data_IF_298419192563
#
_entry.id   IF_298419192563
#
_cell.length_a   1.000
_cell.length_b   1.000
_cell.length_c   1.000
_cell.angle_alpha   90.00
_cell.angle_beta   90.00
_cell.angle_gamma   90.00
#
_symmetry.space_group_name_H-M   'P 1'
#
loop_
_entity.id
_entity.type
_entity.pdbx_description
1 polymer ?
#
# COMPACT_ATOMS: atom_id res chain seq x y z
N UNK A 1 7.98 15.55 -27.44
CA UNK A 1 7.79 14.71 -26.83
C UNK A 1 6.70 15.01 -25.86
N UNK A 2 5.46 14.82 -25.90
CA UNK A 2 4.18 14.77 -25.07
C UNK A 2 4.69 13.39 -24.29
N UNK A 3 4.76 13.91 -22.68
CA UNK A 3 4.90 13.04 -21.80
C UNK A 3 3.54 12.81 -20.89
N UNK A 4 3.27 11.80 -20.43
CA UNK A 4 2.22 11.43 -19.45
C UNK A 4 1.64 12.48 -18.94
N UNK A 5 2.68 12.85 -17.76
CA UNK A 5 2.41 14.38 -16.81
C UNK A 5 1.76 15.26 -17.89
N UNK A 6 2.17 15.59 -18.97
CA UNK A 6 1.63 16.38 -19.80
C UNK A 6 0.36 15.95 -20.43
N UNK A 7 -0.09 14.92 -20.67
CA UNK A 7 -1.89 14.07 -20.80
C UNK A 7 -2.25 14.57 -19.63
N UNK A 8 -1.86 14.30 -18.25
CA UNK A 8 -2.92 14.43 -17.56
C UNK A 8 -2.88 15.55 -17.29
N UNK A 9 -1.99 16.60 -17.07
CA UNK A 9 -2.27 17.71 -16.51
C UNK A 9 -3.51 18.44 -17.69
N UNK A 10 -3.72 17.47 -19.06
CA UNK A 10 -5.09 18.22 -20.03
C UNK A 10 -6.20 17.72 -19.89
N UNK A 11 -6.11 16.26 -19.44
CA UNK A 11 -7.14 15.70 -18.63
C UNK A 11 -7.55 16.48 -17.50
N UNK A 12 -7.11 16.53 -16.24
CA UNK A 12 -7.72 17.49 -15.51
C UNK A 12 -8.30 18.74 -15.75
N UNK A 13 -7.77 19.81 -16.96
CA UNK A 13 -8.18 20.73 -17.44
C UNK A 13 -9.37 20.56 -17.68
N UNK A 14 -8.92 19.44 -18.82
CA UNK A 14 -10.63 19.21 -19.56
C UNK A 14 -11.85 18.30 -18.42
N UNK A 15 -11.63 17.74 -17.11
CA UNK A 15 -12.58 17.34 -16.46
C UNK A 15 -13.93 18.30 -16.62
N UNK A 16 -14.66 17.73 -15.97
CA UNK A 16 -15.77 18.42 -15.73
C UNK A 16 -16.05 19.05 -14.56
N UNK A 17 -15.23 18.60 -13.55
CA UNK A 17 -15.35 18.81 -12.35
C UNK A 17 -14.45 20.13 -12.02
N UNK A 18 -14.72 21.17 -11.35
CA UNK A 18 -13.98 21.73 -10.88
C UNK A 18 -12.52 21.72 -10.14
N UNK A 19 -11.49 22.31 -10.33
CA UNK A 19 -10.02 21.73 -10.17
C UNK A 19 -10.34 21.99 -8.82
N UNK A 20 -10.89 22.91 -8.06
CA UNK A 20 -10.74 23.30 -6.93
C UNK A 20 -11.44 21.85 -6.13
N UNK A 21 -12.42 21.09 -6.35
CA UNK A 21 -12.93 19.44 -5.82
C UNK A 21 -12.58 18.77 -6.55
N UNK A 22 -11.20 18.33 -7.21
CA UNK A 22 -10.27 17.23 -7.46
C UNK A 22 -9.56 16.66 -6.47
N UNK A 23 -9.21 15.34 -6.01
CA UNK A 23 -8.21 15.05 -5.83
C UNK A 23 -7.36 14.22 -6.41
N UNK A 24 -6.19 14.57 -7.03
CA UNK A 24 -5.05 13.99 -7.93
C UNK A 24 -4.37 12.76 -7.12
N UNK A 25 -4.39 11.64 -7.31
CA UNK A 25 -3.87 11.15 -6.37
C UNK A 25 -2.58 10.55 -7.47
N UNK A 26 -1.44 10.00 -6.52
CA UNK A 26 -0.34 9.81 -7.53
C UNK A 26 0.57 9.07 -7.33
N UNK A 27 1.62 7.91 -7.82
CA UNK A 27 2.66 6.99 -6.92
C UNK A 27 3.40 7.70 -5.94
N UNK A 28 4.14 8.45 -6.13
CA UNK A 28 4.76 9.15 -5.30
C UNK A 28 4.74 10.99 -5.10
N UNK A 29 5.25 11.56 -4.11
CA UNK A 29 5.15 12.85 -3.70
C UNK A 29 5.75 13.84 -4.89
N UNK A 30 7.12 13.20 -5.83
CA UNK A 30 8.05 13.23 -6.51
C UNK A 30 7.25 13.60 -8.13
N UNK A 31 6.41 12.55 -8.18
CA UNK A 31 5.21 12.72 -9.62
C UNK A 31 4.47 13.85 -9.04
N UNK A 32 4.07 13.96 -7.92
CA UNK A 32 3.29 15.51 -7.48
C UNK A 32 3.86 16.58 -7.83
N UNK A 33 4.98 16.60 -7.58
CA UNK A 33 5.37 18.05 -7.54
C UNK A 33 5.66 18.09 -8.98
N UNK A 34 5.99 17.28 -10.02
CA UNK A 34 5.95 17.47 -11.26
C UNK A 34 5.23 17.62 -12.18
N UNK A 35 4.05 17.26 -11.67
CA UNK A 35 2.57 17.48 -12.25
C UNK A 35 2.11 18.92 -11.66
N UNK A 36 2.79 19.54 -10.23
CA UNK A 36 2.04 21.27 -10.39
C UNK A 36 2.83 22.00 -10.57
N UNK A 37 4.37 21.73 -11.27
CA UNK A 37 5.10 22.48 -11.62
C UNK A 37 4.14 22.32 -13.48
N UNK A 38 3.84 21.43 -13.82
CA UNK A 38 3.73 21.22 -15.36
C UNK A 38 2.01 21.77 -15.47
N UNK A 39 1.19 21.43 -14.43
CA UNK A 39 0.18 22.66 -14.16
C UNK A 39 -0.08 23.78 -14.38
N UNK A 40 0.95 24.66 -13.83
CA UNK A 40 1.73 25.97 -13.02
C UNK A 40 1.94 26.75 -14.53
N UNK A 41 2.67 26.07 -15.22
CA UNK A 41 3.39 26.56 -16.60
C UNK A 41 1.63 26.66 -17.57
N UNK A 42 1.32 25.51 -17.26
CA UNK A 42 -0.28 25.35 -18.46
C UNK A 42 -1.13 26.96 -17.87
N UNK A 43 -1.39 26.60 -17.23
CA UNK A 43 -2.22 28.07 -16.36
C UNK A 43 -1.93 29.50 -16.47
N UNK A 44 -1.10 29.68 -16.88
CA UNK A 44 0.22 30.76 -17.22
C UNK A 44 -0.36 31.98 -16.89
N UNK A 45 -0.11 31.90 -15.34
CA UNK A 45 -0.74 32.66 -14.38
C UNK A 45 -2.50 33.11 -14.20
N UNK A 46 -2.93 32.68 -14.38
CA UNK A 46 -4.91 32.60 -14.32
C UNK A 46 -4.56 32.40 -12.52
N UNK A 47 -5.37 33.45 -12.33
CA UNK A 47 -6.16 33.11 -10.74
C UNK A 47 -7.36 32.01 -11.00
N UNK A 48 -6.69 30.82 -10.36
CA UNK A 48 -7.45 29.33 -10.19
C UNK A 48 -7.53 28.89 -9.07
N UNK A 49 -8.25 28.34 -8.44
CA UNK A 49 -7.92 27.25 -6.97
C UNK A 49 -7.45 25.92 -8.04
N UNK A 50 -6.50 25.54 -7.54
CA UNK A 50 -5.50 24.15 -7.72
C UNK A 50 -6.27 22.85 -7.05
N UNK A 51 -6.26 21.80 -8.29
CA UNK A 51 -6.89 20.70 -7.46
C UNK A 51 -5.92 19.91 -6.16
N UNK A 52 -6.42 19.67 -5.01
CA UNK A 52 -5.59 18.60 -4.33
C UNK A 52 -4.90 17.72 -4.61
N UNK A 53 -3.44 17.45 -5.13
CA UNK A 53 -2.36 16.62 -5.29
C UNK A 53 -1.57 16.00 -4.13
N UNK A 54 -2.12 14.58 -4.14
CA UNK A 54 -1.50 13.92 -2.87
C UNK A 54 -0.40 12.91 -3.53
N UNK A 55 0.36 11.95 -2.76
CA UNK A 55 1.03 10.79 -3.38
C UNK A 55 -0.10 9.73 -1.89
N UNK A 56 -0.22 8.33 -2.95
CA UNK A 56 -0.86 7.28 -2.48
C UNK A 56 -0.82 7.35 -0.58
N UNK A 57 0.49 7.21 -0.71
CA UNK A 57 0.93 7.06 0.96
C UNK A 57 0.52 8.72 1.93
N UNK A 58 0.36 9.43 1.52
CA UNK A 58 -0.64 10.78 2.26
C UNK A 58 -2.07 9.97 2.11
N UNK A 59 -2.25 9.71 1.20
CA UNK A 59 -4.11 8.87 0.93
C UNK A 59 -4.22 7.90 2.41
N UNK A 60 -3.76 7.20 2.24
CA UNK A 60 -3.48 5.79 2.97
C UNK A 60 -2.99 6.44 4.55
N UNK A 61 -1.96 7.41 4.94
CA UNK A 61 -2.40 7.73 6.21
C UNK A 61 -3.25 8.84 6.73
N UNK A 62 -3.66 9.55 5.75
CA UNK A 62 -5.23 10.43 6.09
C UNK A 62 -6.20 8.96 6.08
N UNK A 63 -6.57 7.95 5.55
CA UNK A 63 -7.64 7.10 5.58
C UNK A 63 -7.50 6.51 6.89
N UNK A 64 -6.12 5.91 7.34
CA UNK A 64 -6.06 4.86 8.41
C UNK A 64 -6.03 5.44 9.56
N UNK A 65 -6.02 6.90 9.72
CA UNK A 65 -5.78 7.36 10.82
C UNK A 65 -4.85 7.48 11.84
N UNK A 66 -3.86 6.78 11.26
CA UNK A 66 -2.26 6.67 11.67
C UNK A 66 -1.38 7.30 11.19
N UNK A 67 -0.46 7.68 12.32
CA UNK A 67 0.67 8.67 11.94
C UNK A 67 1.76 7.83 11.80
N UNK A 68 2.58 7.86 10.64
CA UNK A 68 4.03 7.05 10.83
C UNK A 68 4.57 7.54 11.57
N UNK A 69 5.17 6.23 11.85
CA UNK A 69 6.01 6.09 12.98
C UNK A 69 7.54 5.86 12.67
N UNK A 70 8.33 6.56 13.13
CA UNK A 70 9.45 6.29 13.05
C UNK A 70 10.54 5.17 13.06
N UNK A 71 11.35 5.10 12.20
CA UNK A 71 12.27 3.66 12.29
C UNK A 71 12.80 3.48 13.95
N UNK A 72 13.02 4.10 14.74
CA UNK A 72 13.43 4.58 15.84
C UNK A 72 12.45 3.72 16.75
N UNK A 73 11.34 4.62 16.55
CA UNK A 73 9.99 4.62 17.23
C UNK A 73 9.81 3.12 16.96
N UNK A 74 9.58 2.43 15.90
CA UNK A 74 9.30 1.07 15.45
C UNK A 74 10.14 0.02 16.31
N UNK A 75 11.09 0.32 16.01
CA UNK A 75 12.98 -0.69 16.65
C UNK A 75 11.68 -0.77 18.40
N UNK A 76 11.96 0.31 18.88
CA UNK A 76 11.49 0.40 20.58
C UNK A 76 10.28 -0.48 20.96
N UNK A 77 9.23 -0.49 19.90
CA UNK A 77 8.13 -0.90 20.21
C UNK A 77 7.74 -2.74 19.95
N UNK A 78 8.60 -2.86 18.90
CA UNK A 78 8.30 -4.04 18.51
C UNK A 78 9.24 -4.66 19.29
N UNK A 79 10.51 -3.87 20.32
CA UNK A 79 11.13 -5.05 20.97
C UNK A 79 10.39 -4.88 22.61
N UNK A 80 9.37 -4.15 22.68
CA UNK A 80 8.47 -3.94 23.73
C UNK A 80 7.47 -5.57 23.33
N UNK A 81 6.43 -5.10 22.33
CA UNK A 81 5.75 -6.44 21.61
C UNK A 81 6.76 -7.53 21.85
N UNK A 82 7.76 -7.66 21.82
CA UNK A 82 9.05 -8.99 21.66
C UNK A 82 8.72 -9.91 23.42
N UNK A 83 9.25 -8.70 24.04
CA UNK A 83 9.80 -9.02 25.68
C UNK A 83 8.37 -9.78 25.88
N UNK A 84 7.14 -9.23 25.55
CA UNK A 84 5.79 -9.35 25.83
C UNK A 84 4.90 -11.04 25.40
N UNK A 85 5.96 -11.40 24.46
CA UNK A 85 5.20 -12.59 23.74
C UNK A 85 6.42 -13.62 23.87
N UNK A 86 7.97 -13.50 24.27
CA UNK A 86 8.84 -13.93 24.46
C UNK A 86 9.92 -14.25 25.64
N UNK A 87 8.97 -14.27 26.94
CA UNK A 87 9.45 -14.52 28.00
C UNK A 87 10.44 -15.30 28.59
N UNK A 88 10.63 -16.12 27.73
CA UNK A 88 12.29 -17.51 28.08
C UNK A 88 13.19 -16.82 27.65
N UNK A 89 14.06 -16.25 28.06
CA UNK A 89 15.63 -15.84 27.63
C UNK A 89 15.22 -15.41 26.65
N UNK A 90 14.92 -13.81 26.49
CA UNK A 90 14.47 -13.11 25.27
C UNK A 90 15.84 -12.61 25.08
N UNK A 91 16.19 -12.61 23.50
CA UNK A 91 17.52 -11.92 23.13
C UNK A 91 17.43 -10.41 23.88
N UNK A 92 18.39 -9.79 24.18
CA UNK A 92 18.90 -8.35 24.33
C UNK A 92 18.54 -7.20 23.55
N UNK A 93 18.59 -5.70 23.83
CA UNK A 93 17.70 -5.62 22.86
C UNK A 93 18.71 -5.04 21.36
N UNK A 94 20.46 -5.61 21.32
CA UNK A 94 21.34 -5.54 20.57
C UNK A 94 21.05 -6.65 19.25
N UNK A 95 21.08 -7.72 20.25
CA UNK A 95 20.72 -9.25 19.41
C UNK A 95 19.19 -9.23 18.54
N UNK A 96 18.03 -8.46 19.58
CA UNK A 96 17.04 -8.27 18.34
C UNK A 96 17.33 -7.35 17.10
N UNK A 97 18.26 -6.29 17.84
CA UNK A 97 18.26 -4.99 16.21
C UNK A 97 18.75 -5.82 15.13
N UNK A 98 19.56 -7.02 15.02
CA UNK A 98 19.93 -8.00 14.13
C UNK A 98 19.27 -8.62 13.39
N UNK A 99 17.83 -8.73 13.94
CA UNK A 99 17.00 -9.61 12.90
C UNK A 99 15.37 -8.84 13.02
N UNK A 100 15.27 -7.85 13.91
CA UNK A 100 13.53 -7.52 13.73
C UNK A 100 13.31 -6.36 12.51
N UNK A 101 14.52 -6.17 12.17
CA UNK A 101 14.32 -5.36 10.45
C UNK A 101 13.46 -5.66 9.40
N UNK A 102 14.07 -7.44 9.44
CA UNK A 102 13.55 -8.44 8.57
C UNK A 102 12.38 -8.56 8.94
N UNK A 103 11.73 -9.11 10.44
CA UNK A 103 11.02 -9.20 10.65
C UNK A 103 9.59 -8.20 10.06
N UNK A 104 10.05 -6.90 10.57
CA UNK A 104 9.26 -5.66 10.25
C UNK A 104 8.53 -5.84 8.89
N UNK A 105 9.86 -6.38 7.92
CA UNK A 105 10.02 -6.33 6.64
C UNK A 105 8.65 -7.11 6.00
N UNK A 106 8.58 -8.20 6.75
CA UNK A 106 7.88 -9.21 6.38
C UNK A 106 5.92 -8.63 6.69
N UNK A 107 5.95 -8.01 8.16
CA UNK A 107 4.91 -7.47 8.58
C UNK A 107 4.35 -6.81 7.37
N UNK A 108 5.07 -6.22 6.78
CA UNK A 108 5.13 -4.51 6.31
C UNK A 108 4.04 -5.25 4.83
N UNK A 109 5.43 -6.64 4.22
CA UNK A 109 4.23 -7.01 3.32
C UNK A 109 3.28 -7.68 3.34
N UNK A 110 2.79 -8.60 4.93
CA UNK A 110 1.62 -9.09 4.82
C UNK A 110 0.37 -8.20 5.24
N UNK A 111 0.89 -6.88 5.54
CA UNK A 111 -0.89 -6.14 5.33
C UNK A 111 -0.71 -4.87 4.28
N UNK A 112 0.28 -4.91 3.86
CA UNK A 112 0.30 -4.09 2.56
C UNK A 112 -0.28 -4.72 1.17
N UNK A 113 0.02 -6.29 1.22
CA UNK A 113 -0.97 -7.40 0.23
C UNK A 113 -2.36 -7.75 0.96
N UNK A 114 -2.23 -7.32 2.41
CA UNK A 114 -3.70 -7.55 2.58
C UNK A 114 -4.40 -9.37 3.06
N UNK A 115 -2.57 -9.73 3.28
CA UNK A 115 -2.63 -11.25 3.32
C UNK A 115 -3.71 -11.54 4.30
N UNK A 116 -4.01 -12.76 4.74
CA UNK A 116 -5.23 -13.29 5.78
C UNK A 116 -4.30 -13.84 7.14
N UNK A 117 -4.02 -13.04 7.80
CA UNK A 117 -3.27 -13.02 8.68
C UNK A 117 -3.10 -14.08 9.77
N UNK A 118 -4.17 -14.71 10.02
CA UNK A 118 -4.26 -15.89 10.92
C UNK A 118 -4.10 -17.32 10.14
N UNK A 119 -4.70 -17.50 8.95
CA UNK A 119 -4.27 -18.78 8.13
C UNK A 119 -2.79 -18.60 7.59
N UNK A 120 -1.95 -17.38 7.20
CA UNK A 120 -0.46 -17.13 6.68
C UNK A 120 0.33 -17.53 8.10
N UNK A 121 -0.08 -17.09 9.17
CA UNK A 121 1.05 -17.59 10.53
C UNK A 121 0.54 -19.08 10.48
N UNK A 122 -0.60 -19.41 10.49
CA UNK A 122 -0.41 -21.34 10.98
C UNK A 122 0.27 -21.87 9.63
N UNK A 123 -0.09 -21.58 8.53
CA UNK A 123 0.59 -22.11 7.15
C UNK A 123 2.01 -22.08 7.54
N UNK A 124 2.66 -20.48 7.85
CA UNK A 124 4.01 -20.93 7.64
C UNK A 124 4.66 -21.54 8.60
N UNK A 125 4.15 -21.25 10.09
CA UNK A 125 4.29 -22.66 11.35
C UNK A 125 4.35 -23.60 11.24
N UNK A 126 3.20 -24.47 10.15
CA UNK A 126 3.59 -26.09 9.63
C UNK A 126 4.14 -25.91 8.36
N UNK A 127 4.75 -24.91 7.48
CA UNK A 127 6.04 -25.64 6.77
C UNK A 127 7.13 -25.61 7.54
N UNK A 128 7.76 -24.02 8.46
CA UNK A 128 8.83 -24.78 9.65
C UNK A 128 8.90 -25.53 10.31
N UNK A 129 7.74 -26.31 10.34
CA UNK A 129 7.69 -27.37 11.13
C UNK A 129 8.18 -28.61 10.10
N UNK A 130 7.34 -28.94 8.48
CA UNK A 130 7.27 -29.73 8.32
C UNK A 130 8.93 -29.57 7.52
N UNK A 131 9.42 -28.79 7.02
CA UNK A 131 10.84 -28.34 6.96
C UNK A 131 11.71 -28.95 7.90
N UNK A 132 11.41 -28.73 9.16
CA UNK A 132 12.63 -29.04 10.15
C UNK A 132 12.56 -30.94 10.52
N UNK A 133 11.38 -31.40 10.23
CA UNK A 133 10.89 -32.53 10.62
C UNK A 133 11.34 -33.79 9.23
N UNK A 134 11.27 -33.14 8.24
CA UNK A 134 12.40 -34.15 7.01
C UNK A 134 13.49 -33.97 6.72
N UNK A 135 14.16 -32.95 8.07
CA UNK A 135 15.88 -32.87 8.21
C UNK A 135 16.23 -33.27 9.42
N UNK A 136 16.03 -33.22 10.16
CA UNK A 136 16.49 -33.87 11.16
C UNK A 136 15.92 -34.78 12.48
N UNK A 137 15.71 -35.69 12.95
CA UNK A 137 15.04 -36.31 14.03
C UNK A 137 15.58 -35.77 15.55
N UNK A 138 16.62 -35.10 15.35
CA UNK A 138 17.29 -34.74 16.64
C UNK A 138 17.23 -32.81 16.46
N UNK A 139 16.21 -32.30 17.10
CA UNK A 139 16.26 -30.83 16.72
C UNK A 139 17.56 -30.00 17.83
N UNK A 140 18.47 -29.62 17.29
CA UNK A 140 19.28 -28.80 18.32
C UNK A 140 19.00 -27.79 18.69
N UNK A 141 18.72 -27.15 20.08
CA UNK A 141 18.39 -26.35 20.79
C UNK A 141 18.39 -24.69 19.86
N UNK A 142 18.90 -24.61 18.92
CA UNK A 142 18.91 -23.39 18.32
C UNK A 142 17.45 -23.33 17.42
N UNK A 143 16.67 -24.99 16.88
CA UNK A 143 15.83 -25.17 15.82
C UNK A 143 15.40 -25.02 16.89
N UNK A 144 14.78 -25.59 18.07
CA UNK A 144 13.75 -25.50 19.16
C UNK A 144 13.29 -24.04 18.97
N UNK A 145 14.39 -23.23 19.99
CA UNK A 145 14.00 -21.88 19.80
C UNK A 145 13.92 -20.93 18.82
N UNK A 146 13.74 -21.54 17.54
CA UNK A 146 13.35 -20.71 15.90
C UNK A 146 12.29 -21.16 15.88
N UNK A 147 11.69 -22.53 15.87
CA UNK A 147 9.88 -22.91 15.95
C UNK A 147 9.29 -22.11 17.03
N UNK A 148 9.95 -22.16 18.26
CA UNK A 148 8.76 -21.36 19.49
C UNK A 148 8.63 -20.29 18.70
N UNK A 149 9.77 -19.31 18.10
CA UNK A 149 9.85 -18.05 17.56
C UNK A 149 8.42 -18.00 16.70
N UNK A 150 8.60 -18.60 15.77
CA UNK A 150 7.61 -18.70 14.60
C UNK A 150 6.18 -19.03 15.25
N UNK A 151 6.45 -20.25 16.11
CA UNK A 151 4.84 -20.34 16.95
C UNK A 151 4.48 -19.11 17.83
N UNK A 152 4.40 -18.06 18.07
CA UNK A 152 4.62 -17.13 19.09
C UNK A 152 4.67 -15.75 18.00
N UNK A 153 4.88 -15.69 16.60
CA UNK A 153 4.71 -14.97 15.60
C UNK A 153 3.57 -14.27 15.08
N UNK A 154 2.12 -14.69 14.96
CA UNK A 154 0.68 -14.12 15.24
C UNK A 154 0.80 -13.05 16.70
N UNK A 155 1.12 -14.21 17.82
CA UNK A 155 1.06 -12.82 19.17
C UNK A 155 1.87 -11.81 19.26
N UNK A 156 3.23 -11.90 18.57
CA UNK A 156 4.17 -10.60 18.71
C UNK A 156 3.45 -10.03 17.49
N UNK A 157 2.98 -10.36 16.47
CA UNK A 157 2.65 -8.81 15.55
C UNK A 157 1.16 -8.34 15.87
N UNK A 158 0.52 -8.88 16.45
CA UNK A 158 -0.91 -8.09 17.11
C UNK A 158 -0.34 -7.84 18.28
N UNK A 159 0.37 -7.97 19.58
CA UNK A 159 1.18 -6.94 20.55
C UNK A 159 1.93 -6.09 19.86
N UNK A 160 2.64 -5.87 18.71
CA UNK A 160 3.01 -5.06 17.80
C UNK A 160 2.11 -3.52 17.33
N UNK A 161 1.19 -4.43 16.68
CA UNK A 161 0.03 -3.64 16.16
C UNK A 161 -0.80 -3.12 17.44
N UNK A 162 -1.34 -3.38 18.35
CA UNK A 162 -1.99 -3.04 19.40
C UNK A 162 -0.87 -1.67 19.96
N UNK A 163 0.23 -1.72 20.29
CA UNK A 163 0.75 -0.63 20.70
C UNK A 163 1.25 0.11 20.10
N UNK A 164 1.12 0.48 18.85
CA UNK A 164 1.16 1.03 17.57
C UNK A 164 -0.01 2.02 17.49
N UNK A 165 -1.19 1.30 17.19
CA UNK A 165 -2.89 1.76 17.95
C UNK A 165 -3.18 2.51 19.10
N UNK A 166 -2.38 1.88 19.93
CA UNK A 166 -2.77 2.95 20.85
C UNK A 166 -2.23 4.11 20.87
N UNK A 167 -0.96 4.54 20.11
CA UNK A 167 0.07 5.65 20.02
C UNK A 167 -0.65 6.53 19.04
N UNK A 168 -1.85 6.00 18.11
CA UNK A 168 -2.18 6.53 16.92
C UNK A 168 -1.49 6.61 15.80
N UNK A 169 -0.25 5.11 15.88
CA UNK A 169 0.81 5.21 14.66
C UNK A 169 0.67 3.98 14.05
N UNK A 170 1.30 4.27 13.22
CA UNK A 170 1.66 2.59 12.07
C UNK A 170 3.27 2.63 11.01
N UNK A 171 3.26 1.67 10.96
CA UNK A 171 4.15 1.37 10.22
C UNK A 171 3.12 1.26 8.53
N UNK A 172 4.09 1.41 7.80
CA UNK A 172 3.43 1.65 6.04
C UNK A 172 2.06 0.79 5.87
N UNK A 173 2.73 -0.86 5.87
CA UNK A 173 1.78 -1.83 6.06
C UNK A 173 0.67 -1.82 6.59
N UNK A 174 0.81 -1.37 7.99
CA UNK A 174 0.37 -1.25 8.93
C UNK A 174 -1.14 -0.31 8.58
N UNK A 175 -0.29 0.94 7.78
CA UNK A 175 -1.69 2.08 7.62
C UNK A 175 -2.30 1.52 6.35
N UNK A 176 -1.67 0.78 5.34
CA UNK A 176 -2.36 0.43 3.76
C UNK A 176 -3.23 -0.25 4.06
N UNK A 177 -2.91 -1.50 5.41
CA UNK A 177 -4.41 -2.13 5.47
C UNK A 177 -5.52 -1.83 5.95
N UNK A 178 -4.98 -0.60 6.94
CA UNK A 178 -6.35 -0.02 7.55
C UNK A 178 -7.18 1.29 7.10
N UNK A 179 -6.17 1.54 6.18
CA UNK A 179 -7.00 2.60 4.73
C UNK A 179 -7.74 1.85 4.13
N UNK A 180 -7.21 0.54 3.37
CA UNK A 180 -8.14 -0.98 2.95
C UNK A 180 -9.50 -0.69 3.68
N UNK A 181 -9.04 -1.20 5.22
CA UNK A 181 -10.79 -1.47 5.79
C UNK A 181 -11.51 -0.23 5.78
N UNK A 182 -10.71 1.07 5.44
CA UNK A 182 -11.61 2.41 5.98
C UNK A 182 -12.30 2.85 3.83
N UNK A 183 -11.86 2.46 3.36
CA UNK A 183 -11.79 2.83 2.00
C UNK A 183 -13.01 3.22 1.37
N UNK A 184 -13.97 2.00 1.59
CA UNK A 184 -15.50 2.57 1.38
C UNK A 184 -16.10 3.53 2.00
N UNK A 185 -15.97 3.26 3.65
CA UNK A 185 -16.40 4.62 4.16
C UNK A 185 -15.82 5.87 3.63
N UNK A 186 -14.89 6.12 3.72
CA UNK A 186 -14.00 7.15 3.21
C UNK A 186 -14.35 7.80 1.79
N UNK A 187 -14.52 6.97 0.87
CA UNK A 187 -15.13 7.31 -0.52
C UNK A 187 -16.58 7.78 -0.68
N UNK A 188 -17.51 7.47 0.46
CA UNK A 188 -18.72 7.73 0.47
C UNK A 188 -18.86 9.45 1.20
N UNK A 189 -18.46 8.98 1.89
CA UNK A 189 -18.20 10.29 3.14
C UNK A 189 -17.50 11.59 2.32
N UNK A 190 -16.62 11.53 0.54
CA UNK A 190 -15.55 12.71 0.40
C UNK A 190 -16.64 13.03 -0.76
N UNK A 191 -17.09 14.65 -0.67
CA UNK A 191 -17.35 15.53 -1.43
C UNK A 191 -16.42 15.77 -3.06
N UNK A 192 -15.32 15.30 -3.14
CA UNK A 192 -14.54 15.70 -4.20
C UNK A 192 -14.16 14.52 -5.02
N UNK A 193 -13.87 14.80 -6.31
CA UNK A 193 -13.95 13.51 -7.31
C UNK A 193 -12.04 13.43 -7.39
N UNK A 194 -11.97 11.94 -7.08
CA UNK A 194 -10.73 11.40 -7.28
C UNK A 194 -10.26 10.82 -8.29
N UNK A 195 -9.31 11.41 -8.82
CA UNK A 195 -8.29 11.62 -10.22
C UNK A 195 -6.94 10.24 -9.27
N UNK A 196 -7.20 8.98 -9.76
CA UNK A 196 -5.39 7.81 -9.41
C UNK A 196 -4.78 7.64 -10.87
N UNK A 197 -3.18 8.10 -10.87
CA UNK A 197 -2.61 8.50 -12.27
C UNK A 197 -1.48 7.59 -11.75
N UNK A 198 -1.07 7.25 -13.14
CA UNK A 198 0.46 6.93 -13.30
C UNK A 198 0.37 5.85 -11.81
N UNK A 199 0.21 4.81 -11.87
CA UNK A 199 0.64 3.64 -11.14
C UNK A 199 0.44 2.75 -12.42
N UNK A 200 1.52 1.55 -11.80
CA UNK A 200 1.69 0.36 -12.67
C UNK A 200 1.47 -0.77 -11.97
N UNK A 201 2.42 -1.36 -10.93
CA UNK A 201 2.43 -2.82 -10.57
C UNK A 201 1.53 -1.79 -8.91
N UNK A 202 0.24 -2.44 -8.89
CA UNK A 202 -0.23 -1.93 -7.61
C UNK A 202 -0.49 -2.89 -6.70
N UNK A 203 -0.18 -2.77 -5.08
CA UNK A 203 -0.24 -3.69 -3.92
C UNK A 203 -1.96 -4.24 -4.19
N UNK A 204 -1.68 -5.46 -3.40
CA UNK A 204 -3.42 -5.48 -2.66
C UNK A 204 -4.50 -4.63 -2.20
N UNK A 205 -3.78 -3.89 -0.96
CA UNK A 205 -4.74 -2.41 -0.47
C UNK A 205 -4.48 -1.28 -1.65
N UNK A 206 -3.29 -1.37 -2.41
CA UNK A 206 -3.87 -0.21 -3.31
C UNK A 206 -5.15 -0.06 -4.24
N UNK A 207 -4.92 -1.47 -4.64
CA UNK A 207 -6.19 -2.24 -5.63
C UNK A 207 -7.57 -1.90 -5.02
N UNK A 208 -7.42 -2.70 -3.72
CA UNK A 208 -8.65 -2.54 -3.06
C UNK A 208 -9.05 -1.00 -2.89
N UNK A 209 -8.54 -0.34 -2.41
CA UNK A 209 -8.53 1.02 -2.23
C UNK A 209 -9.55 2.14 -3.74
N UNK A 210 -8.39 1.95 -4.38
CA UNK A 210 -8.90 1.87 -5.69
C UNK A 210 -9.99 1.97 -6.25
N UNK A 211 -10.67 0.36 -6.22
CA UNK A 211 -12.02 -0.10 -6.39
C UNK A 211 -12.87 0.32 -5.74
N UNK A 212 -12.56 0.64 -4.39
CA UNK A 212 -13.90 1.10 -3.65
C UNK A 212 -13.96 2.60 -4.22
N UNK A 213 -13.27 3.13 -4.41
CA UNK A 213 -13.88 4.91 -4.98
C UNK A 213 -14.47 4.99 -6.48
N UNK A 214 -13.63 3.77 -7.42
CA UNK A 214 -14.55 3.20 -8.68
C UNK A 214 -15.87 3.23 -8.85
N UNK A 215 -15.78 2.17 -7.95
CA UNK A 215 -17.43 1.81 -7.43
C UNK A 215 -18.32 2.54 -7.04
N UNK A 216 -18.12 3.40 -6.66
CA UNK A 216 -19.07 4.65 -6.25
C UNK A 216 -18.91 5.95 -7.55
N UNK A 217 -18.51 5.63 -8.09
CA UNK A 217 -18.29 6.56 -9.32
C UNK A 217 -17.69 8.00 -8.54
N UNK A 218 -17.26 7.61 -7.92
CA UNK A 218 -16.14 8.97 -7.03
C UNK A 218 -15.13 9.14 -7.57
N UNK A 219 -14.27 8.30 -8.37
CA UNK A 219 -13.37 8.70 -8.94
C UNK A 219 -13.44 7.52 -10.31
N UNK A 220 -12.07 8.18 -11.02
CA UNK A 220 -11.24 7.53 -11.94
C UNK A 220 -10.08 7.30 -12.26
N UNK A 221 -9.15 6.46 -12.82
CA UNK A 221 -8.09 6.37 -12.97
C UNK A 221 -7.58 6.08 -14.62
N UNK A 222 -6.29 7.01 -14.18
CA UNK A 222 -5.42 7.39 -15.30
C UNK A 222 -4.00 6.47 -15.59
N UNK A 223 -4.48 5.85 -16.41
CA UNK A 223 -2.82 4.82 -16.96
C UNK A 223 -1.83 5.20 -17.43
N UNK A 224 -0.77 5.35 -16.98
CA UNK A 224 0.59 5.41 -17.72
C UNK A 224 1.34 4.26 -18.26
N UNK A 225 -0.06 4.29 -19.86
CA UNK A 225 0.61 2.80 -20.60
C UNK A 225 0.75 3.79 -21.58
N UNK A 226 1.64 3.55 -22.34
CA UNK A 226 0.93 4.20 -24.28
C UNK A 226 0.10 2.61 -25.01
N UNK A 227 0.25 3.45 -25.88
CA UNK A 227 -1.52 2.58 -26.66
C UNK A 227 -0.53 1.46 -27.16
N UNK A 228 0.69 1.93 -27.53
CA UNK A 228 1.31 0.51 -28.63
C UNK A 228 1.33 -1.22 -27.54
N UNK A 229 1.45 -0.66 -26.26
CA UNK A 229 1.26 -1.77 -25.15
C UNK A 229 0.20 -2.79 -24.82
N UNK A 230 -0.71 -1.96 -25.06
CA UNK A 230 -2.39 -2.95 -24.81
C UNK A 230 -2.49 -3.28 -25.91
N UNK A 231 -2.39 -3.09 -27.45
CA UNK A 231 -2.60 -4.20 -28.63
C UNK A 231 -1.87 -5.36 -28.63
N UNK A 232 -0.46 -4.98 -28.66
CA UNK A 232 0.72 -6.61 -28.47
C UNK A 232 0.60 -7.60 -27.23
N UNK A 233 0.43 -8.89 -27.55
CA UNK A 233 0.26 -9.86 -26.50
C UNK A 233 1.62 -10.05 -25.98
N UNK A 234 2.98 -9.65 -27.01
CA UNK A 234 4.12 -9.75 -26.59
C UNK A 234 4.92 -9.12 -25.35
N UNK A 235 4.84 -8.19 -25.36
CA UNK A 235 5.29 -6.93 -24.48
C UNK A 235 5.26 -7.56 -22.99
N UNK A 236 6.30 -7.86 -21.95
CA UNK A 236 5.80 -7.30 -20.28
C UNK A 236 5.64 -6.52 -19.64
N UNK A 237 5.76 -5.35 -20.18
CA UNK A 237 5.42 -3.62 -20.00
C UNK A 237 3.99 -3.62 -20.00
N UNK A 238 3.37 -3.30 -18.73
CA UNK A 238 1.74 -3.35 -18.47
C UNK A 238 1.24 -4.84 -18.39
N UNK A 239 1.55 -5.67 -18.11
CA UNK A 239 1.07 -7.32 -17.84
C UNK A 239 -0.21 -6.87 -16.86
N UNK A 240 0.63 -5.50 -15.56
CA UNK A 240 -0.21 -5.29 -14.12
C UNK A 240 -1.66 -5.11 -15.08
N UNK A 241 -1.62 -3.88 -15.81
CA UNK A 241 -2.34 -3.17 -15.95
C UNK A 241 -3.46 -3.92 -17.29
N UNK A 242 -2.83 -4.80 -18.20
CA UNK A 242 -3.75 -6.01 -18.44
C UNK A 242 -4.66 -6.40 -17.92
N UNK A 243 -3.67 -7.37 -16.53
CA UNK A 243 -4.86 -7.65 -15.48
C UNK A 243 -5.73 -6.89 -15.04
N UNK A 244 -5.44 -6.03 -14.58
CA UNK A 244 -6.44 -4.79 -13.53
C UNK A 244 -7.68 -4.64 -14.74
N UNK A 245 -7.70 -4.33 -16.22
CA UNK A 245 -8.23 -4.39 -16.73
C UNK A 245 -9.35 -5.25 -17.11
N UNK A 246 -8.75 -6.69 -16.72
CA UNK A 246 -9.45 -8.13 -17.13
C UNK A 246 -10.71 -8.39 -16.00
N UNK A 247 -9.70 -7.50 -14.68
CA UNK A 247 -10.69 -8.51 -13.33
C UNK A 247 -11.30 -7.29 -12.66
N UNK A 248 -10.69 -6.49 -12.84
CA UNK A 248 -11.47 -5.22 -12.26
C UNK A 248 -13.32 -4.67 -12.55
N UNK A 249 -14.31 -5.06 -11.78
CA UNK A 249 -15.72 -5.10 -12.36
C UNK A 249 -15.70 -3.78 -13.13
N UNK A 250 -14.93 -2.34 -12.30
CA UNK A 250 -15.25 -1.37 -12.94
C UNK A 250 -15.44 -1.45 -14.84
N UNK A 251 -13.98 -2.19 -15.45
CA UNK A 251 -14.01 -2.12 -16.84
C UNK A 251 -14.64 -2.81 -17.49
N UNK A 252 -16.05 -3.93 -16.44
CA UNK A 252 -16.53 -4.62 -17.50
C UNK A 252 -17.65 -4.00 -17.91
N UNK A 253 -17.96 -2.34 -16.89
CA UNK A 253 -18.96 -1.71 -16.90
C UNK A 253 -19.15 -0.41 -18.02
N UNK A 254 -17.70 -0.18 -17.83
CA UNK A 254 -17.14 1.37 -18.00
C UNK A 254 -16.14 0.68 -19.43
N UNK A 255 -15.58 1.89 -20.05
CA UNK A 255 -14.85 2.23 -21.36
C UNK A 255 -13.42 2.16 -21.00
N UNK A 256 -12.46 1.89 -21.53
CA UNK A 256 -11.61 2.56 -20.61
C UNK A 256 -11.08 4.35 -21.51
N UNK A 257 -10.92 5.13 -20.38
CA UNK A 257 -10.17 6.28 -20.65
C UNK A 257 -9.02 6.35 -21.08
N UNK A 258 -8.46 6.75 -22.37
CA UNK A 258 -7.53 6.61 -22.85
C UNK A 258 -6.61 7.81 -22.77
N UNK A 259 -5.13 7.42 -21.88
CA UNK A 259 -4.03 9.02 -22.45
C UNK A 259 -3.90 8.76 -23.93
N UNK A 260 -3.67 9.34 -24.51
CA UNK A 260 -3.49 9.88 -25.97
C UNK A 260 -2.28 9.00 -26.49
#
# INVERSE_FOLDING_TARGET
MITFIDELVEHVLGSPHKLASIQLILPSKRAGTLFKKNLAARLKGKATFLPQVRSIEELTVDMSGLAAASQTHLQFEMFKAYLQTHKENPDSFIEFLAWAPGVLGDFNEIDRYLLPIASFFNYLGAIKDMEHWAANPEATPMVKNYLKFWGQISLFYEAFNKLLEEQGLGYQGMQYRKAAGNAQEYAFKSKDHFIFAGFNALNSAEQHIIQCFLDKNKAEIFWDIDNYFLSDKSYSTGRFIKEYLQEWQHYKRNAIDKGS
#
